data_IF_019052792253
#
_entry.id   IF_019052792253
#
_cell.length_a   1.000
_cell.length_b   1.000
_cell.length_c   1.000
_cell.angle_alpha   90.00
_cell.angle_beta   90.00
_cell.angle_gamma   90.00
#
_symmetry.space_group_name_H-M   'P 1'
#
loop_
_entity.id
_entity.type
_entity.pdbx_description
1 polymer ?
#
# COMPACT_ATOMS: atom_id res chain seq x y z
N UNK A 1 47.48 -11.32 3.78
CA UNK A 1 46.39 -11.40 2.45
C UNK A 1 45.65 -12.12 2.39
N UNK A 2 44.07 -11.90 2.76
CA UNK A 2 43.49 -12.29 2.54
C UNK A 2 42.11 -11.90 2.97
N UNK A 3 41.16 -11.77 2.35
CA UNK A 3 39.96 -10.64 2.23
C UNK A 3 38.86 -10.88 3.46
N UNK A 4 37.93 -9.59 3.26
CA UNK A 4 37.12 -9.44 4.47
C UNK A 4 35.72 -10.04 4.34
N UNK A 5 34.98 -10.49 5.85
CA UNK A 5 33.93 -10.94 5.63
C UNK A 5 32.73 -10.15 5.09
N UNK A 6 31.67 -10.34 4.49
CA UNK A 6 30.72 -9.81 4.12
C UNK A 6 29.91 -9.83 5.22
N UNK A 7 30.10 -8.66 6.29
CA UNK A 7 28.34 -9.20 7.00
C UNK A 7 26.91 -8.36 6.48
N UNK A 8 26.51 -9.42 5.36
CA UNK A 8 25.33 -8.97 5.00
C UNK A 8 24.07 -8.71 6.31
N UNK A 9 24.05 -7.46 6.64
CA UNK A 9 23.13 -6.45 7.21
C UNK A 9 21.83 -6.86 6.98
N UNK A 10 21.39 -7.24 6.63
CA UNK A 10 19.93 -7.34 5.83
C UNK A 10 19.24 -5.98 5.99
N UNK A 11 19.16 -4.87 5.15
CA UNK A 11 18.01 -4.43 5.56
C UNK A 11 16.96 -5.20 4.97
N UNK A 12 16.30 -5.75 6.45
CA UNK A 12 14.55 -5.52 6.25
C UNK A 12 14.13 -4.68 5.93
N UNK A 13 14.04 -3.74 4.60
CA UNK A 13 13.06 -3.45 4.39
C UNK A 13 11.93 -4.10 5.08
N UNK A 14 11.02 -3.60 6.18
CA UNK A 14 10.32 -3.52 6.42
C UNK A 14 8.97 -3.26 5.59
N UNK A 15 8.12 -4.37 4.48
CA UNK A 15 7.93 -3.83 3.41
C UNK A 15 6.27 -3.69 4.26
N UNK A 16 6.51 -2.82 5.09
CA UNK A 16 4.84 -2.24 5.81
C UNK A 16 3.90 -2.54 4.67
N UNK A 17 2.80 -3.39 4.81
CA UNK A 17 1.47 -3.31 4.05
C UNK A 17 0.94 -2.22 3.38
N UNK A 18 0.72 -2.37 2.08
CA UNK A 18 0.29 -1.11 1.76
C UNK A 18 -0.97 -1.02 0.62
N UNK A 19 -1.93 -0.12 1.21
CA UNK A 19 -3.55 0.39 0.62
C UNK A 19 -3.24 0.20 -0.86
N UNK A 20 -2.71 1.14 -1.64
CA UNK A 20 -2.02 1.27 -3.12
C UNK A 20 -1.73 0.09 -3.49
N UNK A 21 -0.77 -0.47 -2.90
CA UNK A 21 -0.12 -1.45 -3.61
C UNK A 21 -0.77 -2.80 -3.70
N UNK A 22 -2.01 -3.43 -2.53
CA UNK A 22 -2.87 -4.18 -2.65
C UNK A 22 -4.03 -3.78 -3.98
N UNK A 23 -4.33 -2.47 -3.88
CA UNK A 23 -5.25 -2.51 -5.24
C UNK A 23 -4.51 -2.10 -6.08
N UNK A 24 -3.43 -2.02 -6.58
CA UNK A 24 -3.05 -2.19 -7.69
C UNK A 24 -2.56 -3.68 -8.31
N UNK A 25 -2.06 -4.23 -6.92
CA UNK A 25 -1.94 -6.18 -7.41
C UNK A 25 -3.36 -6.46 -7.53
N UNK A 26 -4.47 -5.85 -7.27
CA UNK A 26 -5.73 -7.06 -7.82
C UNK A 26 -5.93 -6.47 -8.63
N UNK A 27 -6.24 -4.82 -9.31
CA UNK A 27 -6.50 -5.14 -10.66
C UNK A 27 -5.41 -5.02 -11.63
N UNK A 28 -4.24 -5.21 -11.29
CA UNK A 28 -3.25 -6.14 -12.70
C UNK A 28 -3.31 -7.28 -12.40
N UNK A 29 -3.64 -8.33 -11.21
CA UNK A 29 -4.39 -9.25 -11.44
C UNK A 29 -5.80 -10.17 -11.72
N UNK A 30 -6.45 -8.73 -11.77
CA UNK A 30 -7.60 -9.19 -12.31
C UNK A 30 -7.69 -9.01 -14.17
N UNK A 31 -6.84 -8.35 -14.40
CA UNK A 31 -6.55 -8.21 -15.97
C UNK A 31 -5.51 -8.84 -16.45
N UNK A 32 -4.51 -9.64 -15.99
CA UNK A 32 -3.72 -11.05 -16.06
C UNK A 32 -5.33 -12.49 -16.05
N UNK A 33 -5.30 -12.11 -15.22
CA UNK A 33 -6.77 -13.33 -14.78
C UNK A 33 -8.18 -13.61 -16.05
N UNK A 34 -8.14 -12.14 -16.40
CA UNK A 34 -8.88 -12.39 -17.92
C UNK A 34 -8.66 -12.95 -19.37
N UNK A 35 -7.32 -11.93 -19.22
CA UNK A 35 -6.89 -12.09 -20.14
C UNK A 35 -6.15 -13.22 -20.74
N UNK A 36 -5.55 -13.99 -19.67
CA UNK A 36 -5.82 -15.41 -19.66
C UNK A 36 -6.53 -16.46 -20.25
N UNK A 37 -7.78 -16.09 -19.22
CA UNK A 37 -9.03 -16.49 -19.87
C UNK A 37 -9.28 -16.40 -21.22
N UNK A 38 -9.76 -15.24 -21.44
CA UNK A 38 -9.67 -14.67 -23.36
C UNK A 38 -8.29 -15.33 -23.90
N UNK A 39 -6.97 -15.48 -24.12
CA UNK A 39 -6.36 -15.97 -24.66
C UNK A 39 -5.89 -17.34 -24.49
N UNK A 40 -6.79 -17.95 -23.94
CA UNK A 40 -6.18 -19.76 -23.37
C UNK A 40 -5.10 -19.80 -22.41
N UNK A 41 -4.27 -19.11 -21.89
CA UNK A 41 -3.10 -18.55 -21.63
C UNK A 41 -3.24 -19.46 -19.60
N UNK A 42 -3.28 -20.92 -19.34
CA UNK A 42 -3.67 -20.84 -17.91
C UNK A 42 -2.71 -20.79 -17.18
N UNK A 43 -1.25 -20.24 -17.57
CA UNK A 43 -0.55 -19.92 -16.76
C UNK A 43 -0.50 -18.04 -16.14
N UNK A 44 -1.01 -17.25 -17.59
CA UNK A 44 -1.40 -15.94 -17.33
C UNK A 44 -2.46 -15.89 -16.34
N UNK A 45 -3.59 -16.99 -16.33
CA UNK A 45 -5.07 -17.03 -16.31
C UNK A 45 -4.63 -16.90 -14.66
N UNK A 46 -3.11 -17.98 -13.87
CA UNK A 46 -3.18 -18.50 -12.92
C UNK A 46 -2.40 -17.63 -11.93
N UNK A 47 -1.58 -16.81 -12.49
CA UNK A 47 -0.60 -16.08 -12.22
C UNK A 47 -1.15 -14.58 -12.01
N UNK A 48 -2.23 -14.22 -12.71
CA UNK A 48 -3.67 -13.43 -12.23
C UNK A 48 -4.55 -13.84 -11.12
N UNK A 49 -4.72 -14.52 -10.94
CA UNK A 49 -5.55 -15.32 -10.07
C UNK A 49 -4.15 -15.43 -8.11
N UNK A 50 -3.16 -15.72 -8.44
CA UNK A 50 -2.53 -15.92 -7.44
C UNK A 50 -1.77 -14.01 -7.09
N UNK A 51 -1.96 -13.21 -7.96
CA UNK A 51 -1.67 -11.44 -7.93
C UNK A 51 -3.18 -10.99 -7.10
N UNK A 52 -3.90 -11.74 -7.36
CA UNK A 52 -5.44 -11.12 -6.66
C UNK A 52 -5.56 -11.72 -5.32
N UNK A 53 -5.38 -12.73 -4.81
CA UNK A 53 -5.36 -13.30 -3.76
C UNK A 53 -3.68 -12.47 -2.87
N UNK A 54 -3.13 -12.54 -3.21
CA UNK A 54 -1.87 -11.52 -2.91
C UNK A 54 -1.80 -10.59 -2.20
N UNK A 55 -2.88 -9.54 -3.57
CA UNK A 55 -3.30 -8.08 -2.86
C UNK A 55 -4.33 -8.50 -1.75
N UNK A 56 -5.33 -9.23 -2.00
CA UNK A 56 -6.56 -9.34 -0.47
C UNK A 56 -5.61 -9.69 0.59
N UNK A 57 -4.84 -10.71 0.55
CA UNK A 57 -3.79 -10.65 1.63
C UNK A 57 -3.06 -9.25 2.74
N UNK A 58 -2.25 -8.86 1.14
CA UNK A 58 -2.11 -7.20 1.68
C UNK A 58 -3.02 -6.50 2.21
N UNK A 59 -3.68 -6.44 2.07
CA UNK A 59 -4.99 -5.64 2.26
C UNK A 59 -5.65 -6.02 3.61
N UNK A 60 -5.86 -7.18 3.71
CA UNK A 60 -6.36 -7.90 4.89
C UNK A 60 -5.03 -7.81 5.76
N UNK A 61 -3.81 -7.71 5.67
CA UNK A 61 -2.50 -7.77 6.73
C UNK A 61 -2.55 -5.77 7.06
N UNK A 62 -2.84 -5.35 5.41
CA UNK A 62 -3.04 -3.99 6.51
C UNK A 62 -4.26 -3.16 7.30
N UNK A 63 -5.54 -4.03 6.99
CA UNK A 63 -6.43 -3.65 7.92
C UNK A 63 -5.95 -4.27 9.65
N UNK A 64 -5.35 -5.36 9.47
CA UNK A 64 -5.09 -5.95 10.55
C UNK A 64 -4.10 -5.24 11.58
N UNK A 65 -3.56 -4.22 10.74
CA UNK A 65 -2.36 -3.12 11.40
C UNK A 65 -3.16 -2.96 12.81
N UNK A 66 -2.34 -2.30 13.67
CA UNK A 66 -2.97 -1.81 14.90
C UNK A 66 -2.70 -0.10 14.76
N UNK A 67 -3.56 0.60 15.31
CA UNK A 67 -3.32 2.21 15.00
C UNK A 67 -2.42 2.90 15.18
N UNK A 68 -1.31 1.84 15.97
CA UNK A 68 0.25 2.72 16.67
C UNK A 68 0.86 2.54 15.28
N UNK A 69 1.00 1.54 14.11
CA UNK A 69 1.75 1.10 13.15
C UNK A 69 1.40 1.80 11.94
N UNK A 70 -0.02 1.98 11.72
CA UNK A 70 -0.55 2.94 10.81
C UNK A 70 -0.11 4.25 11.46
N UNK A 71 -0.21 4.58 11.88
CA UNK A 71 0.41 5.75 12.86
C UNK A 71 2.49 6.51 12.60
N UNK A 72 2.69 5.23 12.96
CA UNK A 72 4.26 4.94 12.23
C UNK A 72 4.51 5.24 10.68
N UNK A 73 3.58 4.09 9.73
CA UNK A 73 3.68 4.31 8.63
C UNK A 73 3.23 5.56 8.01
N UNK A 74 2.25 6.16 8.56
CA UNK A 74 2.11 7.50 8.34
C UNK A 74 2.76 8.34 8.24
N UNK A 75 3.88 8.27 9.45
CA UNK A 75 4.40 9.62 10.03
C UNK A 75 6.22 9.09 8.96
N UNK A 76 6.25 8.32 8.87
CA UNK A 76 7.69 7.84 8.14
C UNK A 76 7.20 7.95 6.17
N UNK A 77 5.73 7.88 6.20
CA UNK A 77 5.46 8.36 4.69
C UNK A 77 5.73 9.60 4.57
N UNK A 78 5.31 10.41 5.60
CA UNK A 78 5.37 11.70 5.51
C UNK A 78 6.32 12.74 5.22
N UNK A 79 7.59 11.74 6.07
CA UNK A 79 8.67 12.39 6.09
C UNK A 79 9.74 11.87 4.26
N UNK A 80 9.53 11.24 3.68
CA UNK A 80 9.99 10.64 2.26
C UNK A 80 9.01 10.84 1.13
N UNK A 81 7.64 10.78 0.87
CA UNK A 81 6.59 12.00 0.22
C UNK A 81 5.14 12.28 0.80
N UNK A 82 5.82 13.97 1.48
CA UNK A 82 4.63 14.33 1.96
C UNK A 82 3.40 15.14 1.06
N UNK A 83 4.28 15.26 0.01
CA UNK A 83 3.09 16.10 -1.27
C UNK A 83 1.85 14.59 -1.32
N UNK A 84 2.19 13.53 -1.30
CA UNK A 84 1.82 12.17 -2.23
C UNK A 84 0.93 11.76 -0.57
N UNK A 85 1.55 11.64 0.06
CA UNK A 85 0.52 11.29 1.62
C UNK A 85 -0.59 12.32 1.65
N UNK A 86 0.15 13.69 1.50
CA UNK A 86 -1.33 14.58 1.61
C UNK A 86 -2.41 14.69 0.85
N UNK A 87 -2.09 14.25 -0.51
CA UNK A 87 -2.93 13.80 -1.82
C UNK A 87 -3.66 12.99 -1.62
N UNK A 88 -3.30 11.43 -0.88
CA UNK A 88 -3.95 10.60 -0.72
C UNK A 88 -4.56 10.42 0.38
N UNK A 89 -4.66 11.61 1.43
CA UNK A 89 -5.39 12.00 2.74
C UNK A 89 -6.97 12.79 2.44
N UNK A 90 -6.30 13.68 1.31
CA UNK A 90 -7.36 14.57 0.44
C UNK A 90 -8.64 13.26 0.10
N UNK A 91 -8.49 12.34 -1.14
CA UNK A 91 -8.56 11.53 -2.25
C UNK A 91 -9.79 10.66 -0.79
N UNK A 92 -8.99 9.89 0.14
CA UNK A 92 -9.81 9.27 1.16
C UNK A 92 -10.87 10.20 2.07
N UNK A 93 -10.46 11.15 2.67
CA UNK A 93 -11.25 12.01 2.98
C UNK A 93 -12.92 12.35 1.89
N UNK A 94 -12.74 12.48 0.85
CA UNK A 94 -13.04 12.93 -0.08
C UNK A 94 -14.26 11.65 -0.24
N UNK A 95 -13.85 10.49 -0.91
CA UNK A 95 -14.09 8.90 -0.90
C UNK A 95 -14.84 8.69 0.38
N UNK A 96 -14.47 8.98 1.50
CA UNK A 96 -15.47 8.60 2.82
C UNK A 96 -16.79 9.82 3.32
N UNK A 97 -16.71 10.69 2.66
CA UNK A 97 -17.49 11.76 2.26
C UNK A 97 -18.52 11.36 1.52
N UNK A 98 -18.28 10.98 0.25
CA UNK A 98 -19.24 10.07 -0.82
C UNK A 98 -19.73 9.28 -0.40
N UNK A 99 -19.46 8.09 0.34
CA UNK A 99 -19.42 6.82 0.87
C UNK A 99 -20.33 7.03 2.16
N UNK A 100 -20.16 7.99 2.36
CA UNK A 100 -21.04 8.37 3.97
C UNK A 100 -19.84 7.31 5.21
N UNK A 101 -19.03 6.85 4.76
CA UNK A 101 -17.43 6.18 5.70
C UNK A 101 -16.91 7.04 7.06
N UNK A 102 -17.57 7.26 7.95
CA UNK A 102 -16.15 8.22 8.88
C UNK A 102 -15.10 7.61 9.31
N UNK A 103 -14.65 6.53 9.31
CA UNK A 103 -13.29 5.65 9.13
C UNK A 103 -12.27 5.74 8.42
N UNK A 104 -12.51 6.45 6.95
CA UNK A 104 -12.24 6.90 5.70
C UNK A 104 -11.94 8.15 5.74
N UNK A 105 -12.89 8.88 6.43
CA UNK A 105 -13.12 10.37 6.74
C UNK A 105 -11.48 10.72 7.58
N UNK A 106 -12.03 9.92 8.68
CA UNK A 106 -10.96 10.19 9.48
C UNK A 106 -9.36 9.92 9.63
N UNK A 107 -9.20 8.97 8.83
CA UNK A 107 -8.10 8.35 7.93
C UNK A 107 -7.09 9.48 7.35
N UNK A 108 -8.23 9.70 6.32
CA UNK A 108 -7.80 10.42 5.26
C UNK A 108 -7.48 11.89 5.86
N UNK A 109 -8.09 12.56 6.84
CA UNK A 109 -7.77 13.97 7.39
C UNK A 109 -6.60 13.59 8.36
N UNK A 110 -6.02 12.61 9.20
CA UNK A 110 -5.05 12.37 9.78
C UNK A 110 -3.34 12.76 8.58
N UNK A 111 -3.92 11.77 7.58
CA UNK A 111 -2.73 12.01 6.55
C UNK A 111 -2.31 12.65 5.44
N UNK A 112 -3.78 13.66 5.34
CA UNK A 112 -3.87 15.22 5.28
C UNK A 112 -2.79 15.62 5.81
N UNK A 113 -3.46 16.03 7.22
CA UNK A 113 -2.27 16.65 8.21
C UNK A 113 -1.00 16.42 8.65
N UNK A 114 -0.56 14.87 8.04
CA UNK A 114 0.32 14.60 8.76
C UNK A 114 1.45 15.04 7.06
N UNK A 115 1.35 14.65 6.14
CA UNK A 115 1.40 15.32 5.02
C UNK A 115 1.41 16.95 4.84
N UNK A 116 0.89 17.50 5.14
CA UNK A 116 0.61 18.84 5.21
C UNK A 116 2.06 19.83 6.25
N UNK A 117 1.58 18.93 7.15
CA UNK A 117 3.13 19.25 8.66
C UNK A 117 4.44 19.42 7.66
N UNK A 118 4.21 17.86 7.32
CA UNK A 118 6.09 17.37 6.51
C UNK A 118 6.51 18.47 5.47
N UNK A 119 5.22 19.08 4.73
CA UNK A 119 5.75 19.91 3.73
C UNK A 119 6.33 21.41 4.13
N UNK A 120 5.87 21.45 5.25
CA UNK A 120 6.15 22.88 5.62
C UNK A 120 7.44 22.83 6.64
N UNK A 121 8.64 21.95 6.39
CA UNK A 121 10.07 21.98 6.56
C UNK A 121 10.96 21.92 5.03
#
# INVERSE_FOLDING_TARGET
>A
MSLPTHNQSTTSTTQNPSLIKGHLNYVAGAVEETLGSLTSSPSLQQQGHDMKEQAVNELRAYDSQSAEQRHTDVAARAVQNPTILKTEGQAENLAGKATFCPGMQKFGAEKQAAGEEAGKL
#
